data_IF_771926036627
#
_entry.id   IF_771926036627
#
_cell.length_a   1.000
_cell.length_b   1.000
_cell.length_c   1.000
_cell.angle_alpha   90.00
_cell.angle_beta   90.00
_cell.angle_gamma   90.00
#
_symmetry.space_group_name_H-M   'P 1'
#
loop_
_entity.id
_entity.type
_entity.pdbx_description
1 polymer ?
#
# COMPACT_ATOMS: atom_id res chain seq x y z
N UNK A 1 10.02 -10.58 -18.22
CA UNK A 1 8.88 -11.54 -17.93
C UNK A 1 8.03 -12.11 -18.23
N UNK A 2 7.57 -11.43 -19.29
CA UNK A 2 6.29 -12.14 -20.02
C UNK A 2 7.32 -13.35 -20.96
N UNK A 3 8.44 -13.06 -21.57
CA UNK A 3 8.98 -14.18 -22.15
C UNK A 3 9.80 -15.43 -20.94
N UNK A 4 10.14 -15.15 -19.57
CA UNK A 4 9.85 -15.90 -18.26
C UNK A 4 8.97 -16.54 -17.83
N UNK A 5 7.68 -15.85 -17.96
CA UNK A 5 6.57 -16.99 -16.98
C UNK A 5 6.07 -17.90 -18.15
N UNK A 6 6.23 -17.27 -19.21
CA UNK A 6 6.40 -18.43 -20.88
C UNK A 6 7.05 -19.68 -20.73
N UNK A 7 8.58 -19.72 -20.09
CA UNK A 7 9.04 -20.70 -20.00
C UNK A 7 8.83 -21.34 -18.90
N UNK A 8 8.33 -20.92 -18.15
CA UNK A 8 7.92 -21.82 -16.19
C UNK A 8 6.81 -22.31 -16.16
N UNK A 9 6.10 -22.57 -16.80
CA UNK A 9 4.72 -23.30 -16.95
C UNK A 9 4.86 -24.77 -17.16
N UNK A 10 6.43 -25.29 -17.30
CA UNK A 10 6.75 -26.76 -18.11
C UNK A 10 8.32 -26.64 -17.02
N UNK A 11 8.32 -25.82 -16.20
CA UNK A 11 10.37 -25.90 -15.45
C UNK A 11 9.59 -26.92 -14.22
N UNK A 12 11.58 -27.62 -14.51
CA UNK A 12 11.58 -28.63 -13.73
C UNK A 12 12.18 -28.37 -12.05
N UNK A 13 11.53 -29.29 -11.34
CA UNK A 13 12.58 -29.29 -9.89
C UNK A 13 13.82 -29.06 -9.84
N UNK A 14 14.37 -29.09 -10.63
CA UNK A 14 15.80 -28.46 -11.16
C UNK A 14 16.27 -27.38 -11.95
N UNK A 15 15.11 -26.96 -12.72
CA UNK A 15 15.16 -25.55 -12.87
C UNK A 15 14.51 -24.04 -11.93
N UNK A 16 13.91 -24.96 -11.39
CA UNK A 16 13.45 -23.95 -9.84
C UNK A 16 14.60 -23.81 -8.92
N UNK A 17 15.01 -24.92 -8.35
CA UNK A 17 16.42 -24.55 -7.74
C UNK A 17 17.28 -24.04 -8.36
N UNK A 18 18.07 -23.98 -9.40
CA UNK A 18 18.54 -23.09 -10.04
C UNK A 18 17.93 -21.57 -9.94
N UNK A 19 16.91 -21.51 -10.46
CA UNK A 19 15.70 -19.84 -10.17
C UNK A 19 15.65 -19.17 -8.67
N UNK A 20 16.01 -20.18 -7.34
CA UNK A 20 15.51 -19.79 -6.54
C UNK A 20 17.02 -20.20 -5.95
N UNK A 21 18.06 -20.26 -5.90
CA UNK A 21 19.75 -19.93 -6.16
C UNK A 21 19.93 -18.67 -6.37
N UNK A 22 19.85 -18.65 -7.59
CA UNK A 22 19.68 -17.29 -8.32
C UNK A 22 19.30 -16.21 -7.75
N UNK A 23 18.16 -16.11 -7.06
CA UNK A 23 16.93 -15.35 -6.40
C UNK A 23 17.84 -15.13 -5.15
N UNK A 24 18.66 -15.27 -4.52
CA UNK A 24 19.35 -15.59 -3.31
C UNK A 24 19.70 -14.73 -2.90
N UNK A 25 20.16 -13.18 -3.88
CA UNK A 25 21.10 -11.75 -3.40
C UNK A 25 20.40 -10.95 -3.16
N UNK A 26 19.71 -11.38 -1.97
CA UNK A 26 18.28 -9.37 -2.03
C UNK A 26 19.03 -9.01 -0.97
N UNK A 27 20.34 -9.51 -0.26
CA UNK A 27 21.10 -9.02 0.94
C UNK A 27 22.29 -7.44 -0.08
N UNK A 28 22.77 -7.74 -1.29
CA UNK A 28 23.71 -7.15 -1.63
C UNK A 28 23.50 -5.89 -2.27
N UNK A 29 22.04 -5.55 -2.45
CA UNK A 29 21.20 -4.45 -2.90
C UNK A 29 20.54 -3.26 -1.94
N UNK A 30 20.46 -4.06 -1.15
CA UNK A 30 19.77 -3.22 -0.02
C UNK A 30 20.43 -3.20 1.35
N UNK A 31 21.14 -2.13 1.91
CA UNK A 31 21.55 -2.43 3.27
C UNK A 31 20.48 -2.92 4.50
N UNK A 32 19.50 -4.03 4.18
CA UNK A 32 18.86 -4.86 5.37
C UNK A 32 19.22 -4.95 6.78
N UNK A 33 20.61 -4.17 7.30
CA UNK A 33 20.91 -3.53 8.52
C UNK A 33 19.72 -2.39 8.72
N UNK A 34 19.21 -1.29 7.89
CA UNK A 34 18.52 -0.46 8.21
C UNK A 34 17.23 -0.41 7.53
N UNK A 35 17.33 -1.32 6.37
CA UNK A 35 15.73 -0.55 5.92
C UNK A 35 14.77 -1.60 7.00
N UNK A 36 13.31 -0.43 6.90
CA UNK A 36 12.18 -1.10 7.90
C UNK A 36 11.89 -2.24 7.39
N UNK A 37 12.27 -2.85 6.14
CA UNK A 37 10.93 -3.58 4.92
C UNK A 37 12.41 -5.22 5.77
N UNK A 38 13.36 -4.87 6.09
CA UNK A 38 14.53 -5.81 6.04
C UNK A 38 14.09 -7.33 7.20
N UNK A 39 13.14 -7.00 8.24
CA UNK A 39 12.60 -7.93 8.67
C UNK A 39 11.85 -8.95 7.95
N UNK A 40 10.67 -8.29 7.18
CA UNK A 40 9.95 -9.06 5.98
C UNK A 40 10.66 -9.69 4.85
N UNK A 41 12.01 -9.22 4.74
CA UNK A 41 12.79 -9.44 3.40
C UNK A 41 13.25 -11.20 4.00
N UNK A 42 13.64 -11.01 5.11
CA UNK A 42 14.70 -12.21 5.69
C UNK A 42 13.60 -13.45 5.88
N UNK A 43 12.49 -12.77 6.44
CA UNK A 43 11.21 -13.74 7.18
C UNK A 43 10.80 -14.28 5.81
N UNK A 44 10.50 -13.47 4.39
CA UNK A 44 10.53 -14.63 3.26
C UNK A 44 11.34 -15.05 2.63
N UNK A 45 12.98 -14.93 3.13
CA UNK A 45 13.71 -15.29 2.53
C UNK A 45 13.92 -16.88 3.37
N UNK A 46 13.63 -16.99 4.88
CA UNK A 46 13.60 -18.26 5.26
C UNK A 46 12.59 -18.87 4.65
N UNK A 47 11.71 -18.82 4.47
CA UNK A 47 10.60 -19.43 3.81
C UNK A 47 10.86 -19.63 2.50
N UNK A 48 11.41 -18.84 1.50
CA UNK A 48 12.24 -19.09 0.42
C UNK A 48 13.23 -20.54 0.30
N UNK A 49 14.05 -20.41 1.07
CA UNK A 49 15.07 -21.14 1.59
C UNK A 49 14.69 -22.54 1.99
N UNK A 50 13.78 -22.91 2.78
CA UNK A 50 12.86 -24.37 2.98
C UNK A 50 12.36 -24.14 1.90
N UNK A 51 11.91 -23.75 0.96
CA UNK A 51 11.29 -24.44 -0.45
C UNK A 51 12.62 -25.11 -1.28
N UNK A 52 14.10 -24.37 -1.01
CA UNK A 52 14.90 -25.00 -2.15
C UNK A 52 16.06 -26.09 -1.52
N UNK A 53 15.55 -25.89 0.02
CA UNK A 53 16.48 -27.14 0.72
C UNK A 53 15.68 -27.81 0.80
N UNK A 54 14.13 -28.02 0.88
CA UNK A 54 13.49 -29.31 0.76
C UNK A 54 13.65 -29.91 -0.70
N UNK A 55 13.81 -28.97 -1.92
CA UNK A 55 13.94 -29.27 -3.60
C UNK A 55 15.05 -30.25 -3.53
N UNK A 56 16.57 -29.33 -3.06
CA UNK A 56 17.20 -30.20 -2.67
C UNK A 56 17.65 -31.81 -2.21
N UNK A 57 16.75 -32.26 -1.23
CA UNK A 57 16.91 -33.28 -0.53
C UNK A 57 15.63 -33.97 -1.19
N UNK A 58 15.06 -33.78 -2.32
CA UNK A 58 13.35 -34.14 -2.67
C UNK A 58 12.27 -35.03 -1.98
N UNK A 59 12.37 -33.60 -1.02
CA UNK A 59 10.84 -33.56 -0.45
C UNK A 59 9.90 -33.62 -1.36
N UNK A 60 9.16 -34.69 -1.00
CA UNK A 60 7.80 -35.15 -1.47
C UNK A 60 6.96 -34.00 -1.26
N UNK A 61 6.74 -33.30 -0.28
CA UNK A 61 6.23 -32.00 -0.17
C UNK A 61 6.70 -30.92 -1.00
N UNK A 62 7.83 -30.67 -1.02
CA UNK A 62 8.51 -29.28 -1.67
C UNK A 62 8.22 -29.62 -3.21
N UNK A 63 8.45 -30.77 -3.68
CA UNK A 63 8.39 -30.99 -5.38
C UNK A 63 6.38 -30.72 -5.48
N UNK A 64 5.83 -31.61 -4.58
CA UNK A 64 4.04 -31.00 -4.69
C UNK A 64 3.74 -29.72 -5.00
N UNK A 65 4.57 -28.91 -4.30
CA UNK A 65 4.35 -27.10 -4.48
C UNK A 65 4.71 -26.92 -5.68
N UNK A 66 5.68 -27.52 -6.48
CA UNK A 66 6.00 -27.51 -8.03
C UNK A 66 4.81 -27.85 -9.25
N UNK A 67 4.83 -29.21 -9.08
CA UNK A 67 3.55 -29.72 -9.54
C UNK A 67 1.98 -29.19 -9.69
N UNK A 68 2.02 -28.60 -8.09
CA UNK A 68 0.61 -27.61 -8.40
C UNK A 68 0.75 -26.86 -8.39
N UNK A 69 1.92 -26.40 -9.30
CA UNK A 69 1.79 -24.53 -9.64
C UNK A 69 1.61 -23.57 -8.61
N UNK A 70 1.73 -24.08 -7.17
CA UNK A 70 1.85 -23.20 -5.89
C UNK A 70 2.67 -22.26 -6.14
N UNK A 71 4.53 -22.52 -6.42
CA UNK A 71 5.76 -21.91 -6.28
C UNK A 71 5.66 -20.74 -7.73
N UNK A 72 4.74 -21.06 -8.86
CA UNK A 72 4.31 -20.50 -9.72
C UNK A 72 3.72 -19.26 -9.60
N UNK A 73 2.58 -19.40 -9.00
CA UNK A 73 1.82 -18.73 -8.25
C UNK A 73 2.21 -17.86 -7.25
N UNK A 74 2.78 -18.09 -7.00
CA UNK A 74 3.80 -17.48 -5.59
C UNK A 74 4.85 -16.28 -6.59
N UNK A 75 5.36 -16.96 -7.51
CA UNK A 75 6.56 -15.91 -8.08
C UNK A 75 5.84 -15.21 -9.81
N UNK A 76 5.10 -15.70 -9.92
CA UNK A 76 4.42 -15.20 -11.08
C UNK A 76 3.98 -13.29 -10.57
N UNK A 77 4.05 -12.69 -11.24
CA UNK A 77 3.79 -11.06 -10.96
C UNK A 77 4.83 -10.59 -9.79
N UNK A 78 5.41 -11.09 -9.22
CA UNK A 78 6.28 -10.84 -7.89
C UNK A 78 7.31 -9.42 -8.84
N UNK A 79 7.93 -8.59 -8.66
CA UNK A 79 9.03 -7.71 -9.62
C UNK A 79 10.15 -8.65 -9.17
N UNK A 80 11.10 -8.35 -10.11
CA UNK A 80 12.51 -9.11 -9.91
C UNK A 80 13.27 -9.22 -8.92
N UNK A 81 13.98 -10.59 -8.48
CA UNK A 81 14.37 -9.87 -7.13
C UNK A 81 15.79 -9.81 -7.22
N UNK A 82 16.47 -8.96 -7.87
CA UNK A 82 17.63 -7.83 -7.95
C UNK A 82 17.29 -6.65 -8.15
N UNK A 83 16.17 -6.31 -8.26
CA UNK A 83 15.45 -4.96 -8.43
C UNK A 83 15.36 -3.99 -7.61
N UNK A 84 15.48 -2.86 -7.69
CA UNK A 84 15.16 -1.64 -7.23
C UNK A 84 13.46 -1.79 -6.69
N UNK A 85 13.18 -1.76 -7.72
CA UNK A 85 11.48 -2.11 -7.96
C UNK A 85 10.90 -3.03 -6.48
N UNK A 86 11.46 -3.85 -6.32
CA UNK A 86 10.95 -4.90 -5.34
C UNK A 86 11.12 -3.99 -4.08
N UNK A 87 11.76 -3.78 -3.66
CA UNK A 87 11.89 -2.64 -2.43
C UNK A 87 10.68 -1.43 -2.02
N UNK A 88 10.71 -0.65 -3.74
CA UNK A 88 9.48 0.07 -3.86
C UNK A 88 8.11 -0.77 -3.69
N UNK A 89 7.79 -1.74 -4.29
CA UNK A 89 6.54 -2.69 -4.27
C UNK A 89 6.39 -3.15 -2.74
N UNK A 90 7.50 -3.46 -2.15
CA UNK A 90 7.15 -4.39 -0.58
C UNK A 90 6.95 -2.60 0.42
N UNK A 91 7.75 -1.42 -0.36
CA UNK A 91 6.94 -0.44 0.90
C UNK A 91 5.44 0.07 -0.05
N UNK A 92 5.30 -0.16 -0.94
CA UNK A 92 3.71 -0.06 -1.55
C UNK A 92 3.15 -1.04 -0.85
N UNK A 93 3.23 -2.15 -0.78
CA UNK A 93 2.31 -3.53 -0.05
C UNK A 93 2.10 -2.92 1.22
N UNK A 94 3.20 -2.51 1.95
CA UNK A 94 3.23 -2.44 3.85
C UNK A 94 2.60 -1.19 4.00
N UNK A 95 2.86 -0.20 3.53
CA UNK A 95 2.34 1.12 3.58
C UNK A 95 0.65 1.47 3.13
N UNK A 96 0.66 0.81 2.20
CA UNK A 96 -0.73 0.71 1.21
C UNK A 96 -1.70 0.15 2.29
N UNK A 97 -3.48 0.71 2.26
CA UNK A 97 -4.23 0.27 2.81
C UNK A 97 -4.56 -0.86 2.36
N UNK A 98 -5.03 -1.81 3.22
CA UNK A 98 -5.24 -3.53 3.12
C UNK A 98 -6.39 -3.40 1.58
N UNK A 99 -7.49 -2.68 1.93
CA UNK A 99 -8.14 -2.84 0.69
C UNK A 99 -7.74 -2.06 -0.54
N UNK A 100 -6.66 -1.70 -0.47
CA UNK A 100 -5.99 -1.03 -2.04
C UNK A 100 -4.53 -2.13 -2.49
N UNK A 101 -4.15 -3.25 -1.96
CA UNK A 101 -3.40 -3.84 -2.07
C UNK A 101 -3.71 -4.81 -3.21
N UNK A 102 -2.36 -5.31 -3.94
CA UNK A 102 -3.21 -5.92 -5.05
C UNK A 102 -2.98 -7.52 -4.08
N UNK A 103 -3.99 -8.24 -5.00
CA UNK A 103 -4.24 -10.15 -4.55
C UNK A 103 -2.76 -10.71 -4.10
N UNK A 104 -1.59 -10.29 -4.86
CA UNK A 104 -0.49 -10.49 -4.72
C UNK A 104 0.33 -9.87 -3.59
N UNK A 105 0.23 -8.41 -3.42
CA UNK A 105 0.85 -7.92 -2.42
C UNK A 105 0.23 -8.80 -0.62
N UNK A 106 -1.40 -9.42 -0.92
CA UNK A 106 -1.87 -9.83 -0.19
C UNK A 106 -1.22 -11.31 0.51
N UNK A 107 -1.11 -12.08 -0.70
CA UNK A 107 -0.54 -13.21 -0.90
C UNK A 107 0.44 -13.24 -0.30
N UNK A 108 1.86 -12.33 -0.99
CA UNK A 108 3.11 -12.92 -0.56
C UNK A 108 2.85 -12.05 0.88
N UNK A 109 2.41 -10.85 1.46
CA UNK A 109 1.95 -10.43 3.25
C UNK A 109 1.89 -11.56 4.30
N UNK A 110 0.45 -12.23 3.35
CA UNK A 110 0.29 -13.59 4.21
C UNK A 110 1.10 -14.72 4.26
N UNK A 111 2.11 -14.70 3.05
CA UNK A 111 3.18 -15.74 3.41
C UNK A 111 4.10 -15.26 4.62
N UNK A 112 4.42 -13.98 4.50
CA UNK A 112 5.64 -13.42 5.57
C UNK A 112 4.91 -13.82 6.35
N UNK A 113 3.50 -13.36 7.17
CA UNK A 113 2.85 -13.50 8.70
C UNK A 113 2.72 -15.20 8.80
N UNK A 114 2.84 -15.85 8.15
CA UNK A 114 2.69 -17.21 8.54
C UNK A 114 3.46 -17.73 8.49
N UNK A 115 5.48 -17.75 8.06
CA UNK A 115 6.49 -17.98 8.42
C UNK A 115 7.28 -16.99 9.77
N UNK A 116 6.41 -16.06 9.72
CA UNK A 116 6.87 -15.45 11.13
C UNK A 116 6.35 -15.64 12.44
N UNK A 117 4.82 -16.75 12.40
CA UNK A 117 4.29 -16.88 13.49
C UNK A 117 5.02 -17.79 14.22
N UNK A 118 5.89 -18.67 14.11
CA UNK A 118 6.98 -19.97 14.35
C UNK A 118 5.91 -21.14 14.66
N UNK A 119 4.82 -21.23 14.31
CA UNK A 119 3.97 -22.41 14.11
C UNK A 119 4.86 -23.46 13.40
N UNK A 120 4.48 -24.70 14.01
CA UNK A 120 5.39 -25.47 13.04
C UNK A 120 4.13 -26.55 11.55
N UNK A 121 4.03 -25.52 10.91
CA UNK A 121 3.75 -25.71 9.60
C UNK A 121 4.60 -25.72 9.00
N UNK A 122 4.49 -26.90 8.33
CA UNK A 122 5.42 -27.54 6.85
C UNK A 122 4.94 -26.46 5.72
N UNK A 123 6.03 -26.46 5.03
CA UNK A 123 6.33 -25.77 3.89
C UNK A 123 4.71 -25.18 3.27
N UNK A 124 3.98 -26.10 2.66
CA UNK A 124 2.81 -26.13 2.07
C UNK A 124 1.83 -25.77 2.97
N UNK A 125 1.38 -26.35 4.33
CA UNK A 125 1.07 -25.38 5.34
C UNK A 125 0.60 -24.33 5.56
N UNK A 126 2.27 -23.69 5.11
CA UNK A 126 2.22 -22.11 4.90
C UNK A 126 1.58 -21.27 3.88
N UNK A 127 1.77 -22.41 2.55
CA UNK A 127 1.19 -21.74 1.37
C UNK A 127 -0.61 -21.97 1.32
N UNK A 128 -0.94 -23.19 1.62
CA UNK A 128 -1.99 -23.02 1.67
C UNK A 128 -3.15 -21.77 3.18
N UNK A 129 -2.37 -21.77 4.22
CA UNK A 129 -2.65 -20.76 4.81
C UNK A 129 -2.61 -19.22 4.36
N UNK A 130 -1.71 -18.86 3.81
CA UNK A 130 -1.52 -17.62 2.83
C UNK A 130 -2.97 -17.50 1.93
N UNK A 131 -3.03 -18.42 1.06
CA UNK A 131 -4.00 -18.99 -0.17
C UNK A 131 -5.67 -18.72 0.42
N UNK A 132 -5.47 -19.20 1.69
CA UNK A 132 -6.89 -19.24 2.80
C UNK A 132 -7.29 -17.89 2.93
N UNK A 133 -5.78 -16.71 3.42
CA UNK A 133 -6.21 -15.92 4.15
C UNK A 133 -6.35 -14.61 2.52
N UNK A 134 -5.69 -15.33 1.18
CA UNK A 134 -6.44 -14.37 0.39
C UNK A 134 -7.83 -14.20 -0.01
N UNK A 135 -8.41 -15.51 0.13
CA UNK A 135 -9.49 -15.35 -0.32
C UNK A 135 -10.82 -14.57 0.47
N UNK A 136 -10.04 -14.82 1.73
CA UNK A 136 -11.02 -14.21 2.76
C UNK A 136 -10.52 -12.78 2.82
N UNK A 137 -9.51 -12.43 2.04
CA UNK A 137 -9.40 -10.70 1.93
C UNK A 137 -10.15 -10.46 0.54
N UNK A 138 -10.02 -11.41 -0.33
CA UNK A 138 -10.82 -11.26 -1.55
C UNK A 138 -12.32 -10.82 -1.08
N UNK A 139 -12.76 -11.72 -0.60
CA UNK A 139 -14.37 -12.06 0.23
C UNK A 139 -14.71 -10.45 0.48
N UNK A 140 -13.61 -9.98 1.42
CA UNK A 140 -13.79 -8.60 2.16
C UNK A 140 -13.76 -6.84 1.00
N UNK A 141 -12.44 -7.31 0.27
CA UNK A 141 -12.25 -6.51 -0.23
C UNK A 141 -13.29 -5.94 -1.88
N UNK A 142 -13.52 -6.94 -2.12
CA UNK A 142 -14.06 -7.15 -3.08
C UNK A 142 -16.12 -7.25 -3.02
N UNK A 143 -16.19 -6.87 -1.52
CA UNK A 143 -17.66 -6.43 -1.30
C UNK A 143 -18.36 -5.05 -1.64
N UNK A 144 -19.28 -4.44 -2.35
CA UNK A 144 -19.73 -3.65 -2.94
C UNK A 144 -19.14 -2.32 -2.06
N UNK A 145 -20.09 -2.51 -0.38
CA UNK A 145 -19.80 -1.55 0.20
C UNK A 145 -18.25 -1.23 0.68
N UNK A 146 -17.56 -2.17 0.68
CA UNK A 146 -16.30 -1.46 0.18
C UNK A 146 -15.16 -0.91 -0.91
N UNK A 147 -15.63 -1.26 -1.65
CA UNK A 147 -15.41 -0.63 -3.14
C UNK A 147 -15.93 0.52 -3.64
N UNK A 148 -16.87 0.73 -3.28
CA UNK A 148 -17.43 2.28 -3.69
C UNK A 148 -16.80 3.19 -2.87
N UNK A 149 -15.83 3.13 -1.67
CA UNK A 149 -15.27 4.10 -0.66
C UNK A 149 -13.88 3.93 -1.38
N UNK A 150 -13.23 4.87 -1.71
CA UNK A 150 -11.58 5.27 -1.40
C UNK A 150 -11.48 5.21 -0.23
N UNK A 151 -10.43 4.34 -0.02
CA UNK A 151 -9.72 3.94 1.29
C UNK A 151 -8.44 5.11 1.72
N UNK A 152 -8.66 5.40 2.98
CA UNK A 152 -7.67 6.76 3.53
C UNK A 152 -6.47 6.50 3.48
N UNK A 153 -5.55 7.51 2.85
CA UNK A 153 -4.22 7.53 2.34
C UNK A 153 -3.13 7.54 3.43
N UNK A 154 -4.09 8.10 4.82
CA UNK A 154 -3.20 8.20 5.78
C UNK A 154 -3.35 7.08 6.75
N UNK A 155 -3.64 5.85 6.15
CA UNK A 155 -4.16 4.48 7.13
C UNK A 155 -2.90 4.22 7.95
N UNK A 156 -1.56 4.29 7.02
CA UNK A 156 -0.81 3.77 7.62
C UNK A 156 -0.44 4.38 9.05
N UNK A 157 -0.87 5.43 9.05
CA UNK A 157 -0.38 6.43 10.52
C UNK A 157 -1.00 6.08 11.69
N UNK A 158 -2.63 5.44 11.25
CA UNK A 158 -3.40 5.01 12.01
C UNK A 158 -3.04 3.36 12.17
N UNK A 159 -1.83 2.84 11.99
CA UNK A 159 -1.29 1.68 12.17
C UNK A 159 -0.37 1.52 13.57
N UNK A 160 0.21 0.00 13.99
CA UNK A 160 0.91 -0.07 14.86
C UNK A 160 2.20 1.10 15.00
N UNK A 161 2.66 1.36 13.94
CA UNK A 161 3.95 2.11 13.52
C UNK A 161 4.16 3.16 13.46
N UNK A 162 2.30 4.13 13.58
CA UNK A 162 2.50 4.99 13.48
C UNK A 162 2.59 6.05 14.43
N UNK A 163 1.61 6.96 14.26
CA UNK A 163 1.39 7.36 15.71
C UNK A 163 0.65 7.24 16.59
N UNK A 164 1.10 7.24 18.29
CA UNK A 164 0.38 6.81 19.28
C UNK A 164 -0.64 7.62 20.23
N UNK A 165 -1.45 7.12 20.23
CA UNK A 165 -2.31 7.86 22.06
C UNK A 165 -1.63 8.08 22.97
N UNK A 166 -1.34 9.23 23.22
CA UNK A 166 -0.41 9.14 24.60
C UNK A 166 -0.73 8.99 25.65
N UNK A 167 -1.40 8.16 26.17
CA UNK A 167 -1.93 7.97 27.22
C UNK A 167 -1.15 7.95 28.50
N UNK A 168 -0.09 8.61 28.26
CA UNK A 168 0.65 9.17 29.84
C UNK A 168 0.28 10.14 30.66
N UNK A 169 -0.36 10.02 31.68
CA UNK A 169 -1.22 10.57 32.47
C UNK A 169 -0.20 11.82 32.91
N UNK A 170 -0.80 13.12 32.77
CA UNK A 170 0.52 14.36 32.69
C UNK A 170 1.05 13.94 34.07
N UNK A 171 2.43 13.32 34.11
CA UNK A 171 3.06 13.15 35.55
C UNK A 171 3.32 14.59 36.37
N UNK A 172 2.97 14.39 37.87
CA UNK A 172 2.77 15.32 38.46
C UNK A 172 4.55 16.39 38.64
N UNK A 173 5.35 15.61 37.85
CA UNK A 173 6.51 15.80 37.60
C UNK A 173 6.79 17.02 36.27
N UNK A 174 5.95 18.34 36.01
CA UNK A 174 6.33 19.12 35.43
C UNK A 174 7.07 18.95 33.46
N UNK A 175 7.31 17.67 33.26
CA UNK A 175 8.13 17.30 32.00
C UNK A 175 7.35 17.41 30.89
N UNK A 176 5.71 16.99 30.84
CA UNK A 176 4.89 16.97 29.62
C UNK A 176 3.98 18.00 29.29
N UNK A 177 4.17 18.68 28.13
CA UNK A 177 3.17 19.85 27.80
C UNK A 177 1.63 18.99 27.92
N UNK A 178 1.12 20.08 28.76
CA UNK A 178 -0.44 20.30 28.77
C UNK A 178 -1.24 20.86 27.66
N UNK A 179 -0.40 21.47 26.76
CA UNK A 179 -0.82 21.81 25.75
C UNK A 179 -0.14 21.76 24.25
N UNK A 180 -0.98 20.86 23.51
CA UNK A 180 -0.60 21.55 22.20
C UNK A 180 0.29 22.01 21.66
N UNK A 181 2.09 22.28 21.33
CA UNK A 181 2.80 23.21 21.17
C UNK A 181 2.60 23.79 19.31
N UNK A 182 1.47 23.26 18.76
CA UNK A 182 1.25 23.76 17.46
C UNK A 182 -0.05 25.18 17.45
N UNK A 183 -1.07 24.35 17.88
CA UNK A 183 -2.36 24.98 18.18
C UNK A 183 -2.79 25.39 19.59
N UNK A 184 -1.57 25.27 20.83
CA UNK A 184 -1.87 25.77 21.81
C UNK A 184 -2.71 25.43 22.80
N UNK A 185 -3.93 24.28 22.23
CA UNK A 185 -5.00 24.11 23.16
C UNK A 185 -4.60 23.13 24.04
N UNK A 186 -5.20 22.82 25.15
CA UNK A 186 -4.96 21.88 25.74
C UNK A 186 -5.48 20.47 25.35
N UNK A 187 -4.98 19.48 25.84
CA UNK A 187 -5.00 18.46 25.57
C UNK A 187 -6.42 18.04 26.25
N UNK A 188 -6.90 16.74 25.38
CA UNK A 188 -8.42 16.48 26.05
C UNK A 188 -8.49 15.07 25.22
N UNK A 189 -9.70 14.07 26.11
CA UNK A 189 -9.57 12.59 25.48
C UNK A 189 -10.61 12.52 24.08
N UNK A 190 -11.39 13.64 24.06
CA UNK A 190 -12.46 13.69 23.05
C UNK A 190 -11.64 14.37 21.56
N UNK A 191 -11.69 15.88 21.66
CA UNK A 191 -10.99 16.70 20.25
C UNK A 191 -9.49 16.83 20.18
N UNK A 192 -8.65 17.13 21.54
CA UNK A 192 -7.26 17.33 21.71
C UNK A 192 -6.75 16.05 21.85
N UNK A 193 -7.12 14.82 21.29
CA UNK A 193 -6.21 13.76 21.97
C UNK A 193 -4.96 13.39 21.81
N UNK A 194 -4.56 12.99 22.60
CA UNK A 194 -2.81 13.65 22.66
C UNK A 194 -2.31 12.60 21.71
N UNK A 195 -1.38 13.04 21.12
CA UNK A 195 -0.72 12.17 19.82
C UNK A 195 0.84 12.22 19.93
N UNK A 196 1.85 10.69 20.18
CA UNK A 196 2.92 11.11 20.24
C UNK A 196 3.49 10.72 18.89
N UNK A 197 4.54 10.95 18.21
CA UNK A 197 5.52 10.66 17.05
C UNK A 197 6.24 9.38 17.86
N UNK A 198 7.13 8.51 16.93
CA UNK A 198 8.05 7.81 17.14
C UNK A 198 9.51 8.42 17.50
N UNK A 199 9.54 9.52 17.24
CA UNK A 199 10.47 10.81 17.66
C UNK A 199 10.17 11.45 19.07
N UNK A 200 9.38 11.13 19.94
CA UNK A 200 9.05 11.08 21.33
C UNK A 200 8.63 12.91 20.97
N UNK A 201 8.19 13.62 20.08
CA UNK A 201 7.13 14.66 20.49
C UNK A 201 5.84 14.33 20.54
N UNK A 202 4.85 15.30 21.21
CA UNK A 202 3.48 15.36 21.62
C UNK A 202 2.85 16.11 21.16
N UNK A 203 2.01 16.07 19.84
CA UNK A 203 0.86 16.91 19.39
C UNK A 203 -0.76 16.75 19.39
N UNK A 204 -1.39 17.32 19.60
CA UNK A 204 -2.93 17.01 19.53
C UNK A 204 -3.25 16.04 17.68
N UNK A 205 -4.26 15.22 18.13
CA UNK A 205 -4.52 14.28 16.85
C UNK A 205 -4.60 15.46 15.46
N UNK A 206 -5.64 16.64 15.87
CA UNK A 206 -6.18 17.59 14.72
C UNK A 206 -4.31 18.02 13.94
N UNK A 207 -3.85 18.12 14.33
CA UNK A 207 -2.64 19.18 13.88
C UNK A 207 -1.87 18.36 13.58
N UNK A 208 -1.26 17.07 14.04
CA UNK A 208 -0.76 16.37 12.98
C UNK A 208 -1.73 15.75 11.65
N UNK A 209 -2.89 15.33 11.96
CA UNK A 209 -3.61 15.16 10.70
C UNK A 209 -3.07 16.50 9.88
N UNK A 210 -3.58 17.81 10.27
CA UNK A 210 -3.52 18.97 9.18
C UNK A 210 -2.04 18.73 8.38
N UNK A 211 -1.11 18.55 9.49
CA UNK A 211 -0.04 18.11 9.07
C UNK A 211 0.29 17.44 7.41
N UNK A 212 0.06 16.18 7.93
CA UNK A 212 0.20 15.16 7.26
C UNK A 212 -0.49 15.42 5.58
N UNK A 213 -1.57 15.83 5.74
CA UNK A 213 -2.75 16.35 4.93
C UNK A 213 -1.49 17.25 3.59
N UNK A 214 -1.05 18.10 4.22
CA UNK A 214 -0.13 19.07 4.04
C UNK A 214 1.33 18.71 3.23
N UNK A 215 2.14 17.47 3.62
CA UNK A 215 2.92 16.40 3.19
C UNK A 215 2.40 15.74 1.95
N UNK A 216 3.45 15.77 1.16
CA UNK A 216 3.18 15.71 -0.29
C UNK A 216 4.10 14.42 -0.58
N UNK A 217 5.52 14.67 0.18
CA UNK A 217 6.43 13.48 -0.11
C UNK A 217 6.98 12.69 0.71
N UNK A 218 7.39 13.60 2.08
CA UNK A 218 8.17 13.43 3.51
C UNK A 218 7.16 13.40 4.37
N UNK A 219 6.76 12.46 5.17
CA UNK A 219 5.88 12.43 6.45
C UNK A 219 7.27 12.83 7.97
N UNK A 220 6.77 14.10 8.09
CA UNK A 220 7.78 14.32 8.84
C UNK A 220 7.55 15.01 10.42
N UNK A 221 7.78 14.65 11.32
CA UNK A 221 7.60 15.21 12.51
C UNK A 221 7.37 16.97 12.17
N UNK A 222 6.53 18.00 12.96
CA UNK A 222 6.68 19.15 12.27
C UNK A 222 7.36 19.93 13.41
N UNK A 223 7.40 19.26 14.93
CA UNK A 223 8.56 19.51 15.69
C UNK A 223 9.82 19.64 15.28
N UNK A 224 10.54 18.61 14.68
CA UNK A 224 11.75 17.93 14.50
C UNK A 224 12.80 18.18 13.26
N UNK A 225 11.43 17.33 12.12
CA UNK A 225 11.53 16.70 10.79
C UNK A 225 11.91 15.51 10.72
N UNK A 226 12.44 14.92 11.56
CA UNK A 226 11.96 12.77 11.84
C UNK A 226 11.16 12.32 11.45
N UNK A 227 11.49 11.39 10.67
CA UNK A 227 10.34 10.67 10.35
C UNK A 227 9.24 9.81 10.95
N UNK A 228 7.86 10.16 10.95
CA UNK A 228 6.84 10.07 11.63
C UNK A 228 6.48 8.04 11.70
N UNK A 229 7.00 7.09 10.69
CA UNK A 229 7.09 6.30 10.96
C UNK A 229 8.29 5.52 11.36
N UNK A 230 9.83 5.84 11.66
CA UNK A 230 10.79 5.33 12.36
C UNK A 230 11.36 5.81 13.40
N UNK A 231 11.11 7.64 13.70
CA UNK A 231 11.66 8.61 14.32
C UNK A 231 13.05 8.85 14.00
N UNK A 232 13.63 8.63 12.64
CA UNK A 232 14.70 8.99 12.56
C UNK A 232 14.72 10.00 11.27
N UNK A 233 15.57 11.33 11.22
CA UNK A 233 16.07 12.43 10.64
C UNK A 233 16.68 11.64 9.04
N UNK A 234 16.17 12.83 8.58
CA UNK A 234 16.99 12.43 6.49
C UNK A 234 16.10 11.04 5.94
N UNK A 235 15.12 10.28 7.05
CA UNK A 235 15.04 8.60 6.55
C UNK A 235 14.19 8.62 5.12
N UNK A 236 15.23 8.04 3.65
CA UNK A 236 14.65 7.80 2.47
C UNK A 236 13.32 6.45 2.40
N UNK A 237 13.22 5.80 3.77
CA UNK A 237 12.38 4.48 2.74
C UNK A 237 11.17 4.78 3.48
N UNK A 238 10.63 6.13 3.84
CA UNK A 238 9.54 6.45 4.11
C UNK A 238 8.61 7.53 3.47
N UNK A 239 9.33 7.97 2.63
CA UNK A 239 8.66 8.69 1.20
C UNK A 239 7.43 8.10 0.46
N UNK A 240 6.12 8.29 0.64
CA UNK A 240 4.60 7.94 0.33
C UNK A 240 4.13 8.80 -0.81
N UNK A 241 3.69 8.20 -1.49
CA UNK A 241 3.22 9.04 -2.47
C UNK A 241 1.99 9.20 -2.11
N UNK A 242 1.72 9.88 -1.81
CA UNK A 242 0.45 10.62 -1.30
C UNK A 242 -0.79 11.39 -2.84
N UNK A 243 -1.78 11.09 -1.94
CA UNK A 243 -2.87 12.05 -3.55
C UNK A 243 -3.08 13.08 -2.90
N UNK A 244 -2.99 13.79 -3.86
CA UNK A 244 -3.15 15.38 -3.50
C UNK A 244 -4.07 16.00 -2.71
N UNK A 245 -5.16 14.98 -3.26
CA UNK A 245 -6.73 15.50 -2.34
C UNK A 245 -7.64 14.21 -2.25
N UNK A 246 -8.48 13.96 -1.80
CA UNK A 246 -9.33 12.59 -1.23
C UNK A 246 -9.91 12.56 -2.80
N UNK A 247 -9.47 11.06 -3.04
CA UNK A 247 -10.36 10.88 -5.21
C UNK A 247 -11.41 11.16 -4.79
N UNK A 248 -12.16 11.53 -5.78
CA UNK A 248 -13.14 11.95 -6.05
C UNK A 248 -14.13 10.61 -6.18
N UNK A 249 -15.35 10.17 -5.06
CA UNK A 249 -15.59 8.91 -5.20
C UNK A 249 -15.89 7.39 -6.50
N UNK A 250 -15.12 6.96 -7.04
CA UNK A 250 -15.57 6.24 -7.97
C UNK A 250 -17.34 5.91 -8.66
N UNK A 251 -18.37 6.06 -7.62
CA UNK A 251 -19.78 5.66 -8.25
C UNK A 251 -19.96 7.42 -8.94
N UNK A 252 -19.38 8.07 -8.22
CA UNK A 252 -20.04 9.87 -9.16
C UNK A 252 -18.89 9.69 -10.27
N UNK A 253 -18.19 9.20 -10.74
CA UNK A 253 -17.56 9.23 -11.95
C UNK A 253 -18.62 8.44 -13.03
N UNK A 254 -18.00 7.63 -12.30
CA UNK A 254 -19.28 6.12 -13.11
C UNK A 254 -20.71 7.11 -13.17
N UNK A 255 -21.62 7.90 -12.45
CA UNK A 255 -22.62 8.31 -13.02
C UNK A 255 -22.87 9.04 -13.93
N UNK A 256 -21.87 9.69 -14.02
CA UNK A 256 -21.17 10.79 -15.27
C UNK A 256 -20.80 9.81 -16.72
N UNK A 257 -20.55 9.08 -16.64
CA UNK A 257 -19.82 8.59 -17.71
C UNK A 257 -20.55 6.86 -18.25
N UNK A 258 -21.62 6.37 -17.46
CA UNK A 258 -22.48 5.51 -17.60
C UNK A 258 -23.88 5.68 -16.71
N UNK A 259 -24.27 6.81 -17.61
CA UNK A 259 -25.74 7.27 -16.87
C UNK A 259 -26.72 6.34 -16.62
N UNK A 260 -27.07 5.09 -18.02
CA UNK A 260 -27.86 4.00 -18.08
C UNK A 260 -27.49 2.83 -17.41
N UNK A 261 -26.37 3.06 -16.74
CA UNK A 261 -25.98 1.72 -15.31
C UNK A 261 -25.83 2.32 -13.72
N UNK A 262 -27.01 3.53 -13.56
CA UNK A 262 -27.02 4.09 -12.54
C UNK A 262 -28.08 3.46 -11.49
N UNK A 263 -27.64 3.07 -10.30
CA UNK A 263 -28.67 2.76 -9.38
C UNK A 263 -28.17 0.77 -9.52
N UNK A 264 -27.92 -0.12 -10.31
CA UNK A 264 -26.74 -0.92 -10.79
C UNK A 264 -25.65 -1.34 -9.51
N UNK A 265 -26.19 -2.40 -8.83
CA UNK A 265 -24.24 -3.02 -7.86
C UNK A 265 -23.23 -2.48 -8.76
N UNK A 266 -22.58 -1.69 -8.52
CA UNK A 266 -21.06 -1.43 -8.85
C UNK A 266 -21.28 -0.72 -10.42
N UNK A 267 -22.48 -0.41 -11.29
CA UNK A 267 -22.51 0.07 -12.21
C UNK A 267 -22.79 -1.37 -13.22
N UNK A 268 -22.92 -2.55 -12.59
CA UNK A 268 -23.04 -3.43 -13.54
C UNK A 268 -21.65 -4.37 -13.59
N UNK A 269 -20.87 -3.41 -13.23
CA UNK A 269 -19.11 -4.25 -13.82
C UNK A 269 -19.13 -5.52 -12.28
N UNK A 270 -17.94 -6.48 -12.90
CA UNK A 270 -17.56 -7.43 -11.51
C UNK A 270 -16.74 -6.58 -10.74
N UNK A 271 -16.93 -7.28 -9.31
CA UNK A 271 -15.70 -7.01 -8.49
C UNK A 271 -14.29 -6.43 -8.87
N UNK A 272 -14.12 -7.07 -9.10
CA UNK A 272 -12.48 -7.23 -9.90
C UNK A 272 -11.95 -6.28 -10.54
N UNK A 273 -13.02 -6.22 -11.88
CA UNK A 273 -13.18 -4.62 -12.94
C UNK A 273 -13.39 -3.62 -12.12
N UNK A 274 -14.61 -3.45 -11.23
CA UNK A 274 -14.63 -1.82 -10.69
C UNK A 274 -13.36 -1.89 -9.93
N UNK A 275 -12.82 -2.36 -8.70
CA UNK A 275 -11.40 -1.94 -8.15
C UNK A 275 -10.32 -2.29 -8.74
N UNK A 276 -9.98 -2.72 -9.79
CA UNK A 276 -8.94 -2.38 -10.83
C UNK A 276 -9.11 -0.93 -12.03
N UNK A 277 -10.53 -0.38 -12.65
CA UNK A 277 -10.60 1.14 -12.66
C UNK A 277 -10.59 1.91 -11.53
N UNK A 278 -10.85 1.43 -10.52
CA UNK A 278 -10.98 2.49 -8.89
C UNK A 278 -8.92 2.91 -8.77
N UNK A 279 -8.69 1.58 -8.67
CA UNK A 279 -6.87 1.92 -8.39
C UNK A 279 -6.45 2.91 -9.93
N UNK A 280 -6.83 2.29 -10.99
CA UNK A 280 -6.17 3.28 -12.24
C UNK A 280 -6.21 4.22 -12.17
N UNK A 281 -7.66 4.78 -11.87
CA UNK A 281 -7.99 6.16 -11.91
C UNK A 281 -7.78 7.09 -11.08
N UNK A 282 -7.22 6.31 -9.47
CA UNK A 282 -7.37 7.13 -7.94
C UNK A 282 -6.58 8.59 -8.32
N UNK A 283 -5.02 8.55 -9.26
CA UNK A 283 -4.61 9.45 -8.80
C UNK A 283 -5.08 10.57 -9.93
N UNK A 284 -5.50 10.10 -10.87
CA UNK A 284 -6.86 10.79 -11.89
C UNK A 284 -7.59 12.03 -11.04
N UNK A 285 -8.25 11.14 -10.22
CA UNK A 285 -9.61 11.45 -9.51
C UNK A 285 -8.78 12.40 -8.52
N UNK A 286 -8.13 12.12 -7.49
CA UNK A 286 -7.11 13.20 -7.15
C UNK A 286 -6.67 14.42 -7.39
N UNK A 287 -6.30 14.35 -8.41
CA UNK A 287 -5.69 15.85 -9.33
C UNK A 287 -6.51 16.35 -9.57
N UNK A 288 -8.02 15.44 -10.34
CA UNK A 288 -8.75 16.79 -10.52
C UNK A 288 -10.00 17.42 -9.54
N UNK A 289 -10.05 16.85 -7.90
CA UNK A 289 -10.53 17.37 -7.26
C UNK A 289 -9.29 18.36 -6.49
N UNK A 290 -7.93 17.98 -6.59
CA UNK A 290 -7.07 18.99 -5.61
C UNK A 290 -7.39 20.35 -6.83
N UNK A 291 -7.20 20.24 -8.38
CA UNK A 291 -7.29 21.23 -8.89
C UNK A 291 -8.70 22.47 -8.78
N UNK A 292 -9.90 21.56 -8.67
CA UNK A 292 -11.59 22.07 -7.92
C UNK A 292 -11.25 22.96 -7.06
N UNK A 293 -10.70 22.23 -5.81
CA UNK A 293 -10.41 23.12 -4.55
C UNK A 293 -9.26 23.94 -4.84
N UNK A 294 -8.32 24.07 -4.93
CA UNK A 294 -6.96 25.22 -5.26
C UNK A 294 -7.78 26.43 -5.84
N UNK A 295 -8.67 26.17 -6.95
CA UNK A 295 -9.24 27.10 -8.11
C UNK A 295 -10.13 27.92 -7.03
N UNK A 296 -10.85 26.78 -6.29
CA UNK A 296 -12.00 27.64 -5.38
C UNK A 296 -11.51 28.66 -4.78
N UNK A 297 -10.32 28.27 -3.98
CA UNK A 297 -10.03 28.41 -2.55
C UNK A 297 -8.93 30.03 -3.03
N UNK A 298 -8.34 29.48 -3.80
CA UNK A 298 -7.07 30.49 -4.45
C UNK A 298 -6.86 32.09 -5.14
N UNK A 299 -8.54 32.21 -5.44
CA UNK A 299 -9.21 33.37 -6.39
C UNK A 299 -8.35 33.52 -7.76
N UNK A 300 -7.81 32.50 -8.35
CA UNK A 300 -6.94 32.92 -9.81
C UNK A 300 -7.47 33.30 -10.71
N UNK A 301 -7.00 34.78 -11.32
CA UNK A 301 -7.56 35.25 -12.26
C UNK A 301 -7.42 34.02 -13.59
N UNK A 302 -8.73 34.86 -14.42
CA UNK A 302 -9.13 33.96 -15.29
C UNK A 302 -7.76 33.50 -16.37
N UNK A 303 -7.22 35.15 -16.73
CA UNK A 303 -6.39 34.86 -17.50
C UNK A 303 -4.31 34.33 -17.13
N UNK A 304 -4.76 33.81 -15.68
CA UNK A 304 -3.23 33.64 -14.87
C UNK A 304 -2.72 31.92 -15.66
N UNK A 305 -1.11 32.02 -15.94
CA UNK A 305 -1.11 31.08 -16.61
C UNK A 305 -1.10 29.80 -15.86
N UNK A 306 -0.74 29.49 -14.54
CA UNK A 306 -1.10 29.08 -13.41
C UNK A 306 -2.71 28.01 -13.90
N UNK A 307 -3.76 29.22 -13.64
CA UNK A 307 -4.68 28.37 -14.13
C UNK A 307 -4.83 27.85 -14.94
N UNK A 308 -4.51 28.27 -16.42
CA UNK A 308 -4.56 27.96 -17.74
C UNK A 308 -3.93 25.96 -17.24
N UNK A 309 -2.97 26.16 -16.88
CA UNK A 309 -1.96 24.74 -16.77
C UNK A 309 -3.03 23.36 -15.84
N UNK A 310 -3.47 24.27 -14.49
CA UNK A 310 -4.17 23.75 -14.06
C UNK A 310 -5.75 22.82 -14.35
N UNK A 311 -6.65 23.64 -15.19
CA UNK A 311 -6.89 23.49 -16.32
C UNK A 311 -6.66 22.15 -17.71
N UNK A 312 -5.85 22.07 -18.03
CA UNK A 312 -5.39 21.85 -19.20
C UNK A 312 -4.91 20.69 -18.11
N UNK A 313 -4.81 19.98 -17.13
CA UNK A 313 -4.03 18.87 -16.24
C UNK A 313 -5.13 18.06 -15.49
N UNK A 314 -5.71 19.12 -15.33
CA UNK A 314 -7.65 18.33 -15.33
C UNK A 314 -8.25 17.61 -16.12
N UNK A 315 -8.31 18.52 -17.40
CA UNK A 315 -8.68 17.83 -18.92
C UNK A 315 -8.03 16.79 -19.15
N UNK A 316 -6.73 16.50 -18.81
CA UNK A 316 -6.04 15.23 -19.31
C UNK A 316 -6.14 14.28 -18.24
N UNK A 317 -6.28 15.11 -17.16
CA UNK A 317 -7.06 13.44 -15.80
C UNK A 317 -8.38 13.22 -16.25
N UNK A 318 -9.08 13.92 -16.68
CA UNK A 318 -10.49 13.24 -16.76
C UNK A 318 -10.43 12.27 -18.27
N UNK A 319 -9.54 12.74 -19.36
CA UNK A 319 -9.33 11.98 -20.49
C UNK A 319 -8.86 10.70 -20.26
N UNK A 320 -7.93 10.33 -18.97
CA UNK A 320 -6.96 8.74 -18.52
C UNK A 320 -8.39 8.81 -18.23
N UNK A 321 -9.12 9.04 -17.14
CA UNK A 321 -10.13 8.02 -16.62
C UNK A 321 -11.22 7.97 -17.35
N UNK A 322 -11.59 8.51 -18.25
CA UNK A 322 -13.06 8.23 -19.22
C UNK A 322 -11.88 6.89 -20.19
N UNK A 323 -10.90 6.97 -20.46
CA UNK A 323 -9.94 6.23 -21.20
C UNK A 323 -9.69 4.55 -20.44
N UNK A 324 -9.77 4.74 -19.12
CA UNK A 324 -9.35 3.68 -17.82
C UNK A 324 -10.84 3.09 -17.91
N UNK A 325 -12.33 3.46 -18.03
CA UNK A 325 -13.92 3.39 -17.53
C UNK A 325 -14.21 2.77 -18.73
N UNK A 326 -13.67 3.15 -20.29
CA UNK A 326 -14.43 2.52 -21.56
C UNK A 326 -13.74 1.41 -22.43
N UNK A 327 -11.71 1.55 -22.34
CA UNK A 327 -11.09 0.79 -22.93
C UNK A 327 -11.12 -0.60 -22.62
N UNK A 328 -11.70 -0.83 -21.37
CA UNK A 328 -11.14 -2.39 -20.91
C UNK A 328 -12.41 -2.96 -21.67
N UNK A 329 -13.61 -2.61 -22.10
CA UNK A 329 -14.95 -3.48 -22.88
C UNK A 329 -14.19 -4.03 -24.31
N UNK A 330 -13.45 -4.11 -24.69
CA UNK A 330 -12.78 -4.41 -25.89
C UNK A 330 -11.42 -5.77 -25.63
N UNK A 331 -11.79 -5.84 -24.65
CA UNK A 331 -10.84 -7.37 -24.30
C UNK A 331 -11.48 -8.25 -23.60
N UNK A 332 -12.70 -8.61 -24.53
CA UNK A 332 -13.39 -9.97 -24.11
C UNK A 332 -13.49 -10.77 -25.03
#
# INVERSE_FOLDING_TARGET
>A
MSDWAASVEDASAEDWRYWLNVCKYYHDYCPLDKSPFAHTMRTFEVFRNSINDGLMRNDPEAVSLITEGLVLDLYKDLPHCHHPKLVDWLKDAKFKHPHRRTPKQQHFLAIVEAQARDEPKSIKGKMLAAAVELEYWKARVYAPENLVKDPDALYFFRCKNGLREDDSTPMQDGETPQNCLVCTSLFDKTLQKRMRAPCGHVLCQQCFERWLHECTTAFTCPMCRACVICGENGCIWHELHQDRATPIPMPVVLDRLLPEKVGEVLHGLAPERYRARREATRGDRALFEWVAEYLATNMVEQDNPIRVRLIQDADDAVARIMQAVRGAAKTH
#
